data_IF_771490821235
#
_entry.id   IF_771490821235
#
_cell.length_a   1.000
_cell.length_b   1.000
_cell.length_c   1.000
_cell.angle_alpha   90.00
_cell.angle_beta   90.00
_cell.angle_gamma   90.00
#
_symmetry.space_group_name_H-M   'P 1'
#
loop_
_entity.id
_entity.type
_entity.pdbx_description
1 polymer ?
#
# COMPACT_ATOMS: atom_id res chain seq x y z
N UNK A 1 3.64 -17.11 18.98
CA UNK A 1 4.08 -16.92 20.43
C UNK A 1 3.17 -14.98 20.39
N UNK A 2 4.50 -14.42 19.72
CA UNK A 2 3.69 -13.31 19.90
C UNK A 2 2.78 -12.94 18.98
N UNK A 3 2.35 -13.41 18.07
CA UNK A 3 1.06 -13.07 16.89
C UNK A 3 -0.25 -13.01 17.93
N UNK A 4 0.09 -13.87 18.97
CA UNK A 4 -1.26 -14.08 20.22
C UNK A 4 -1.27 -12.66 21.05
N UNK A 5 -0.58 -11.98 20.65
CA UNK A 5 -0.74 -10.31 21.21
C UNK A 5 -0.45 -9.27 20.45
N UNK A 6 -0.50 -9.14 19.01
CA UNK A 6 -0.47 -8.24 17.96
C UNK A 6 -2.14 -7.40 18.29
N UNK A 7 -2.95 -7.87 18.81
CA UNK A 7 -4.29 -6.98 19.00
C UNK A 7 -4.46 -6.48 20.68
N UNK A 8 -3.37 -6.68 21.35
CA UNK A 8 -2.95 -6.18 22.91
C UNK A 8 -2.53 -4.99 22.53
N UNK A 9 -2.82 -3.68 23.61
CA UNK A 9 -2.51 -2.30 23.76
C UNK A 9 -2.67 -2.28 24.82
N UNK A 10 -1.32 -1.76 25.84
CA UNK A 10 0.18 -2.29 25.16
C UNK A 10 0.42 -3.40 25.05
N UNK A 11 1.03 -4.30 24.25
CA UNK A 11 1.92 -5.72 23.84
C UNK A 11 3.77 -5.64 24.66
N UNK A 12 4.50 -6.77 24.76
CA UNK A 12 5.75 -7.24 25.41
C UNK A 12 6.36 -6.63 23.96
N UNK A 13 6.25 -6.52 22.43
CA UNK A 13 6.69 -6.16 21.53
C UNK A 13 7.06 -4.25 21.95
N UNK A 14 5.72 -4.05 21.91
CA UNK A 14 6.02 -2.06 22.23
C UNK A 14 6.86 -1.80 23.05
N UNK A 15 6.76 -2.65 24.41
CA UNK A 15 7.49 -2.22 25.34
C UNK A 15 8.63 -2.43 25.41
N UNK A 16 9.71 -3.55 24.63
CA UNK A 16 10.72 -3.53 23.90
C UNK A 16 11.40 -2.77 23.38
N UNK A 17 10.38 -2.61 22.29
CA UNK A 17 10.85 -1.77 21.26
C UNK A 17 11.26 -0.02 22.14
N UNK A 18 10.86 0.76 22.79
CA UNK A 18 10.34 1.72 23.63
C UNK A 18 11.73 1.64 24.64
N UNK A 19 12.25 0.39 24.75
CA UNK A 19 13.30 0.25 25.88
C UNK A 19 14.72 0.39 25.21
N UNK A 20 14.31 -0.49 23.59
CA UNK A 20 15.29 -0.34 22.31
C UNK A 20 15.65 0.71 22.02
N UNK A 21 14.39 1.78 21.67
CA UNK A 21 15.01 3.13 21.70
C UNK A 21 15.47 3.79 22.65
N UNK A 22 15.48 4.24 23.54
CA UNK A 22 15.77 4.50 25.00
C UNK A 22 17.50 4.21 25.74
N UNK A 23 18.22 3.04 25.13
CA UNK A 23 19.22 2.42 25.26
C UNK A 23 20.31 3.47 25.14
N UNK A 24 21.03 3.90 25.85
CA UNK A 24 22.51 4.46 25.64
C UNK A 24 23.48 3.27 26.03
N UNK A 25 24.82 3.02 25.32
CA UNK A 25 24.80 3.33 23.58
C UNK A 25 23.23 2.62 23.06
N UNK A 26 23.06 2.89 21.73
CA UNK A 26 21.98 2.24 21.06
C UNK A 26 22.22 0.70 20.91
N UNK A 27 21.06 0.02 20.74
CA UNK A 27 21.28 -1.31 20.23
C UNK A 27 20.99 -1.46 18.81
N UNK A 28 21.75 -1.99 17.87
CA UNK A 28 20.88 -1.80 16.37
C UNK A 28 20.63 -3.36 16.18
N UNK A 29 19.08 -3.19 15.55
CA UNK A 29 18.52 -3.77 15.13
C UNK A 29 18.77 -3.83 13.56
N UNK A 30 18.05 -4.97 12.82
CA UNK A 30 17.96 -5.19 11.28
C UNK A 30 16.40 -4.38 11.23
N UNK A 31 16.73 -2.93 9.94
CA UNK A 31 15.77 -2.47 9.63
C UNK A 31 14.83 -3.24 8.82
N UNK A 32 14.61 -4.20 8.39
CA UNK A 32 13.70 -4.80 8.05
C UNK A 32 12.71 -5.77 9.43
N UNK A 33 13.70 -6.01 10.21
CA UNK A 33 13.20 -6.42 11.47
C UNK A 33 12.13 -5.20 12.50
N UNK A 34 12.70 -3.99 12.56
CA UNK A 34 12.01 -3.27 12.94
C UNK A 34 10.69 -2.81 12.56
N UNK A 35 10.96 -2.71 11.09
CA UNK A 35 9.66 -2.12 9.84
C UNK A 35 8.64 -3.58 10.58
N UNK A 36 9.07 -4.76 10.56
CA UNK A 36 7.67 -5.40 10.71
C UNK A 36 7.33 -5.91 12.19
N UNK A 37 7.88 -5.46 12.97
CA UNK A 37 7.77 -5.16 14.37
C UNK A 37 7.21 -4.25 14.51
N UNK A 38 7.06 -2.72 13.62
CA UNK A 38 6.19 -1.46 13.75
C UNK A 38 4.98 -1.80 13.23
N UNK A 39 4.80 -2.54 11.78
CA UNK A 39 3.19 -2.84 11.00
C UNK A 39 2.63 -3.81 11.61
N UNK A 40 3.26 -5.21 12.05
CA UNK A 40 2.70 -5.98 12.97
C UNK A 40 2.13 -5.74 14.85
N UNK A 41 2.64 -5.35 15.12
CA UNK A 41 2.46 -4.89 16.62
C UNK A 41 2.39 -3.90 17.16
N UNK A 42 1.64 -2.57 16.38
CA UNK A 42 1.49 -1.55 16.61
C UNK A 42 2.47 -0.48 16.75
N UNK A 43 4.47 -0.49 16.92
CA UNK A 43 5.16 0.16 17.24
C UNK A 43 5.73 1.12 16.50
N UNK A 44 4.54 2.04 15.51
CA UNK A 44 4.69 2.57 14.41
C UNK A 44 5.92 3.88 14.30
N UNK A 45 5.68 4.43 15.41
CA UNK A 45 6.42 5.71 15.84
C UNK A 45 7.66 5.26 16.58
N UNK A 46 7.55 4.34 17.29
CA UNK A 46 8.97 3.65 17.93
C UNK A 46 9.97 2.92 16.36
N UNK A 47 9.61 2.47 16.10
CA UNK A 47 10.21 2.10 15.02
C UNK A 47 10.70 2.86 13.86
N UNK A 48 10.03 3.87 13.31
CA UNK A 48 10.19 5.15 12.78
C UNK A 48 11.42 5.81 13.49
N UNK A 49 11.54 6.14 14.75
CA UNK A 49 12.51 6.95 15.83
C UNK A 49 13.47 5.86 15.38
N UNK A 50 13.78 4.56 15.59
CA UNK A 50 15.13 3.42 15.78
C UNK A 50 15.44 3.66 14.55
N UNK A 51 14.54 3.80 13.33
CA UNK A 51 15.34 3.47 11.72
C UNK A 51 15.71 4.99 11.32
N UNK A 52 15.03 5.86 11.95
CA UNK A 52 15.34 7.46 11.66
C UNK A 52 17.03 7.78 12.04
N UNK A 53 17.10 7.65 13.39
CA UNK A 53 18.27 7.39 14.02
C UNK A 53 19.64 6.53 13.41
N UNK A 54 19.15 5.20 13.15
CA UNK A 54 19.83 4.52 12.62
C UNK A 54 20.73 5.08 11.05
N UNK A 55 19.19 5.95 10.41
CA UNK A 55 20.01 6.39 9.21
C UNK A 55 21.10 7.69 8.97
N UNK A 56 20.97 8.25 10.47
CA UNK A 56 21.85 9.27 10.93
C UNK A 56 23.00 8.76 11.51
N UNK A 57 23.28 7.54 12.03
CA UNK A 57 23.97 7.37 13.09
C UNK A 57 25.18 6.56 12.17
N UNK A 58 24.56 6.55 11.18
CA UNK A 58 25.73 4.93 10.46
C UNK A 58 26.86 5.60 10.02
N UNK A 59 27.93 5.28 10.31
CA UNK A 59 29.99 5.30 10.49
C UNK A 59 29.52 5.16 8.84
N UNK A 60 29.98 5.89 8.29
CA UNK A 60 30.67 5.89 6.57
C UNK A 60 31.51 4.28 6.18
N UNK A 61 30.35 3.58 5.96
CA UNK A 61 31.47 2.61 5.51
C UNK A 61 30.25 1.42 4.83
N UNK A 62 29.39 1.39 5.65
CA UNK A 62 28.03 0.46 5.09
C UNK A 62 26.78 1.49 4.47
N UNK A 63 27.25 1.30 3.36
CA UNK A 63 26.00 2.20 2.71
C UNK A 63 24.89 1.39 2.28
N UNK A 64 25.00 -0.08 2.13
CA UNK A 64 23.74 -0.97 1.60
C UNK A 64 23.02 -1.05 3.17
N UNK A 65 23.67 -0.98 4.53
CA UNK A 65 22.72 -0.87 5.14
C UNK A 65 21.99 0.15 5.66
N UNK A 66 22.53 1.28 5.49
CA UNK A 66 21.84 2.52 5.15
C UNK A 66 21.00 2.27 4.27
N UNK A 67 21.14 1.84 2.79
CA UNK A 67 19.92 1.94 2.19
C UNK A 67 18.65 0.83 2.32
N UNK A 68 19.17 0.00 2.64
CA UNK A 68 18.31 -1.26 3.40
C UNK A 68 17.41 -0.09 4.48
N UNK A 69 17.95 0.92 5.52
CA UNK A 69 17.28 1.42 6.27
C UNK A 69 16.06 2.57 5.79
N UNK A 70 16.86 3.11 4.65
CA UNK A 70 16.03 3.77 3.72
C UNK A 70 14.56 3.40 3.32
N UNK A 71 14.93 2.11 2.65
CA UNK A 71 14.45 1.42 2.17
C UNK A 71 12.77 1.01 3.29
N UNK A 72 13.24 0.62 4.56
CA UNK A 72 12.15 0.06 5.40
C UNK A 72 11.43 1.54 6.41
N UNK A 73 11.93 2.72 6.09
CA UNK A 73 11.53 3.95 6.89
C UNK A 73 10.56 4.56 5.44
N UNK A 74 11.06 4.00 4.40
CA UNK A 74 9.83 4.56 3.16
C UNK A 74 8.65 4.05 3.02
N UNK A 75 8.91 3.07 3.08
CA UNK A 75 7.69 1.96 3.54
C UNK A 75 6.63 1.76 4.67
N UNK A 76 7.29 2.57 5.44
CA UNK A 76 6.38 2.55 6.95
C UNK A 76 5.91 4.41 6.32
N UNK A 77 6.21 5.21 5.94
CA UNK A 77 5.71 6.38 5.43
C UNK A 77 5.05 6.59 4.45
N UNK A 78 4.77 5.39 3.40
CA UNK A 78 4.29 4.58 2.45
C UNK A 78 2.46 4.62 3.10
N UNK A 79 3.16 3.21 4.31
CA UNK A 79 1.89 2.71 4.65
C UNK A 79 1.11 3.72 5.65
N UNK A 80 1.20 4.52 6.49
CA UNK A 80 1.14 5.39 6.86
C UNK A 80 0.25 7.01 6.19
N UNK A 81 0.66 6.80 5.10
CA UNK A 81 0.61 7.91 3.83
C UNK A 81 0.64 9.44 4.64
N UNK A 82 1.73 9.07 4.99
CA UNK A 82 3.10 10.35 5.14
C UNK A 82 3.59 10.87 3.79
N UNK A 83 2.73 11.27 3.18
CA UNK A 83 3.44 11.31 2.03
C UNK A 83 4.45 13.06 1.93
N UNK A 84 4.48 13.55 2.47
CA UNK A 84 5.72 15.09 2.45
C UNK A 84 6.89 14.38 2.94
N UNK A 85 6.75 13.21 3.88
CA UNK A 85 7.67 12.64 4.34
C UNK A 85 8.44 11.37 3.04
N UNK A 86 7.51 11.03 2.76
CA UNK A 86 8.12 10.14 1.82
C UNK A 86 8.77 10.62 0.88
N UNK A 87 8.22 11.82 -0.01
CA UNK A 87 8.53 12.57 -0.73
C UNK A 87 10.37 13.09 -0.09
N UNK A 88 9.91 13.55 0.61
CA UNK A 88 11.45 14.70 0.90
C UNK A 88 12.76 12.92 1.93
N UNK A 89 12.45 11.93 1.97
CA UNK A 89 13.33 11.29 1.97
C UNK A 89 13.74 10.67 0.60
N UNK A 90 12.41 10.50 -0.26
CA UNK A 90 12.92 9.62 -1.72
C UNK A 90 14.14 10.84 -2.17
N UNK A 91 13.57 12.24 -2.37
CA UNK A 91 14.81 13.58 -2.92
C UNK A 91 15.40 13.52 -2.33
N UNK A 92 15.89 13.12 -0.84
CA UNK A 92 17.18 13.04 -0.50
C UNK A 92 18.17 11.63 -0.81
N UNK A 93 17.27 10.67 -1.24
CA UNK A 93 18.13 9.63 -1.39
C UNK A 93 18.29 9.11 -2.75
N UNK A 94 17.63 9.78 -3.59
CA UNK A 94 17.68 9.34 -4.96
C UNK A 94 18.88 9.54 -5.75
N UNK A 95 19.31 8.59 -7.12
CA UNK A 95 20.59 8.68 -7.63
C UNK A 95 20.33 9.10 -9.00
N UNK A 96 18.64 9.52 -9.42
CA UNK A 96 18.61 9.77 -10.69
C UNK A 96 17.81 11.04 -10.32
N UNK A 97 18.62 12.37 -11.60
CA UNK A 97 17.55 13.33 -11.27
C UNK A 97 16.54 12.96 -12.35
N UNK A 98 15.90 12.16 -12.62
CA UNK A 98 14.66 12.10 -13.14
C UNK A 98 13.87 11.90 -12.23
N UNK A 99 14.08 10.81 -11.29
CA UNK A 99 13.28 10.49 -9.70
C UNK A 99 12.84 11.94 -9.52
N UNK A 100 14.23 12.61 -9.13
CA UNK A 100 13.84 14.01 -8.04
C UNK A 100 12.60 14.78 -9.04
N UNK A 101 12.73 15.03 -10.46
CA UNK A 101 12.18 15.46 -10.98
C UNK A 101 10.45 15.16 -11.05
N UNK A 102 10.57 13.45 -11.12
CA UNK A 102 9.01 12.54 -11.23
C UNK A 102 8.36 12.93 -9.82
N UNK A 103 8.95 12.88 -8.45
CA UNK A 103 8.25 12.95 -7.37
C UNK A 103 7.70 14.49 -7.19
N UNK A 104 8.73 15.52 -7.54
CA UNK A 104 8.47 16.71 -7.54
C UNK A 104 7.26 17.29 -8.50
N UNK A 105 6.92 16.25 -9.48
CA UNK A 105 5.67 16.66 -9.92
C UNK A 105 4.72 15.89 -9.46
N UNK A 106 4.84 14.86 -8.93
CA UNK A 106 3.69 13.94 -8.38
C UNK A 106 3.49 14.97 -6.88
N UNK A 107 4.10 15.39 -5.95
CA UNK A 107 3.54 15.60 -4.77
C UNK A 107 3.01 17.18 -5.08
N UNK A 108 3.17 18.12 -6.53
CA UNK A 108 2.41 18.65 -6.75
C UNK A 108 1.03 18.61 -7.43
N UNK A 109 0.64 17.19 -7.75
CA UNK A 109 -0.53 16.29 -8.46
C UNK A 109 -0.35 17.20 -9.69
N UNK A 110 0.94 17.09 -10.58
CA UNK A 110 1.28 17.36 -11.54
C UNK A 110 0.95 15.86 -12.64
N UNK A 111 -0.22 15.27 -12.31
CA UNK A 111 0.04 13.18 -12.83
C UNK A 111 0.46 13.33 -13.66
N UNK A 112 0.00 13.55 -15.29
CA UNK A 112 1.33 13.69 -16.43
C UNK A 112 2.23 13.96 -16.79
N UNK A 113 2.93 15.08 -16.31
CA UNK A 113 4.44 15.54 -16.40
C UNK A 113 4.95 14.74 -15.49
N UNK A 114 4.56 13.91 -14.37
CA UNK A 114 5.31 12.78 -13.79
C UNK A 114 5.36 11.39 -14.31
N UNK A 115 4.36 11.04 -14.97
CA UNK A 115 3.98 10.17 -15.74
C UNK A 115 5.01 9.84 -16.79
N UNK A 116 5.62 11.04 -17.55
CA UNK A 116 6.36 11.48 -19.05
C UNK A 116 7.21 11.30 -18.50
N UNK A 117 7.68 11.84 -17.06
CA UNK A 117 9.32 11.71 -16.34
C UNK A 117 9.30 10.33 -16.08
N UNK A 118 8.61 9.29 -15.93
CA UNK A 118 9.24 8.28 -15.16
C UNK A 118 9.21 7.26 -16.38
N UNK A 119 8.12 7.69 -17.56
CA UNK A 119 8.56 6.50 -18.68
C UNK A 119 9.77 6.57 -19.53
N UNK A 120 10.45 8.01 -19.70
CA UNK A 120 11.81 8.72 -19.85
C UNK A 120 12.49 8.36 -19.15
N UNK A 121 12.41 8.11 -17.82
CA UNK A 121 13.37 7.58 -17.13
C UNK A 121 14.05 5.99 -17.23
N UNK A 122 12.80 5.46 -17.44
CA UNK A 122 12.98 3.85 -17.34
C UNK A 122 13.43 3.51 -18.48
N UNK A 123 13.42 4.21 -20.23
CA UNK A 123 13.72 4.20 -21.33
C UNK A 123 15.21 4.32 -21.69
N UNK A 124 15.42 5.26 -20.66
CA UNK A 124 16.85 6.21 -20.73
C UNK A 124 17.39 5.02 -20.02
N UNK A 125 17.38 4.47 -19.22
CA UNK A 125 18.10 3.51 -18.35
C UNK A 125 18.38 2.08 -19.28
N UNK A 126 17.13 1.75 -20.20
CA UNK A 126 17.42 0.16 -20.84
C UNK A 126 18.38 0.79 -22.03
N UNK A 127 18.01 2.20 -22.58
CA UNK A 127 19.27 2.14 -23.38
C UNK A 127 20.55 3.12 -22.96
N UNK A 128 20.90 3.20 -21.84
CA UNK A 128 22.48 3.88 -21.46
C UNK A 128 23.30 2.73 -20.85
N UNK A 129 22.70 1.82 -20.64
CA UNK A 129 23.11 0.29 -20.10
C UNK A 129 24.23 0.58 -18.70
N UNK A 130 23.39 1.97 -18.08
CA UNK A 130 23.66 1.93 -16.74
C UNK A 130 23.46 1.14 -15.77
N UNK A 131 24.05 0.33 -14.38
CA UNK A 131 23.41 -0.50 -13.87
C UNK A 131 22.65 0.30 -12.73
N UNK A 132 21.28 -0.79 -13.07
CA UNK A 132 19.82 -0.31 -13.00
C UNK A 132 20.14 -0.46 -11.40
N UNK A 133 19.45 0.84 -10.45
CA UNK A 133 18.99 0.97 -9.11
C UNK A 133 17.67 0.10 -9.33
N UNK A 134 17.80 -1.15 -8.84
CA UNK A 134 15.93 -1.73 -8.69
C UNK A 134 15.19 -1.11 -7.39
N UNK A 135 15.37 -0.26 -6.57
CA UNK A 135 14.43 0.40 -5.51
C UNK A 135 14.48 1.30 -6.59
N UNK A 136 14.71 2.18 -7.25
CA UNK A 136 14.05 3.75 -7.92
C UNK A 136 13.45 2.84 -9.24
N UNK A 137 13.90 1.98 -9.49
CA UNK A 137 12.89 1.21 -10.67
C UNK A 137 11.54 0.58 -10.27
N UNK A 138 11.71 0.12 -9.12
CA UNK A 138 10.29 -0.15 -8.33
C UNK A 138 9.46 0.95 -8.43
N UNK A 139 10.37 1.99 -8.05
CA UNK A 139 9.75 3.49 -7.46
C UNK A 139 8.98 3.95 -8.86
N UNK A 140 9.80 4.17 -9.63
CA UNK A 140 9.16 4.32 -11.27
C UNK A 140 7.87 3.49 -11.46
N UNK A 141 7.90 2.05 -11.52
CA UNK A 141 6.79 1.48 -11.90
C UNK A 141 5.83 1.71 -11.23
N UNK A 142 5.96 1.42 -10.04
CA UNK A 142 4.35 1.61 -9.08
C UNK A 142 3.94 3.63 -9.01
N UNK A 143 4.80 4.10 -8.92
CA UNK A 143 4.45 5.87 -9.38
C UNK A 143 3.64 6.08 -10.32
N UNK A 144 4.19 5.32 -11.63
CA UNK A 144 3.29 5.43 -13.16
C UNK A 144 2.33 4.61 -12.58
N UNK A 145 1.92 3.23 -12.12
CA UNK A 145 1.06 3.17 -12.17
C UNK A 145 0.28 3.97 -11.35
N UNK A 146 0.33 4.30 -10.63
CA UNK A 146 -0.65 5.51 -9.53
C UNK A 146 -1.19 6.82 -10.44
N UNK A 147 0.31 7.42 -11.10
CA UNK A 147 -0.23 8.48 -11.58
C UNK A 147 -1.52 8.19 -12.78
N UNK A 148 -1.20 6.65 -13.67
CA UNK A 148 -2.02 6.60 -14.54
C UNK A 148 -3.51 6.52 -13.88
N UNK A 149 -3.77 5.96 -12.75
CA UNK A 149 -5.06 5.45 -11.88
C UNK A 149 -5.59 6.97 -11.66
N UNK A 150 -4.67 8.20 -11.47
CA UNK A 150 -5.07 9.16 -11.13
C UNK A 150 -5.26 10.06 -12.23
N UNK A 151 -5.15 10.00 -13.55
CA UNK A 151 -5.58 10.22 -14.73
C UNK A 151 -6.62 9.53 -15.38
N UNK A 152 -7.16 8.83 -14.86
CA UNK A 152 -8.42 7.56 -15.04
C UNK A 152 -8.18 7.34 -16.77
N UNK A 153 -6.92 6.82 -16.79
CA UNK A 153 -6.24 5.55 -18.34
C UNK A 153 -6.81 4.14 -17.72
N UNK A 154 -7.52 4.16 -17.35
CA UNK A 154 -7.86 2.75 -17.54
C UNK A 154 -7.88 1.82 -18.17
N UNK A 155 -7.67 1.98 -19.56
CA UNK A 155 -7.88 1.34 -20.70
C UNK A 155 -6.18 0.71 -20.31
N UNK A 156 -5.34 1.84 -20.61
CA UNK A 156 -3.95 1.11 -20.95
C UNK A 156 -3.31 0.66 -19.77
N UNK A 157 -4.12 0.89 -18.57
CA UNK A 157 -4.13 -0.30 -17.27
C UNK A 157 -4.20 -1.46 -17.22
N UNK A 158 -5.32 -1.87 -17.57
CA UNK A 158 -6.04 -2.92 -18.44
C UNK A 158 -5.13 -3.91 -18.67
N UNK A 159 -4.90 -3.46 -20.22
CA UNK A 159 -3.32 -4.22 -21.06
C UNK A 159 -2.31 -3.95 -20.00
N UNK A 160 -1.62 -2.83 -19.35
CA UNK A 160 -0.68 -3.63 -18.44
C UNK A 160 -0.77 -4.35 -17.55
N UNK A 161 -2.28 -4.16 -16.95
CA UNK A 161 -2.32 -5.50 -15.80
C UNK A 161 -1.90 -6.93 -16.45
N UNK A 162 -2.66 -7.21 -17.87
CA UNK A 162 -2.96 -8.68 -18.39
C UNK A 162 -1.64 -9.40 -19.05
N UNK A 163 -0.54 -8.18 -18.92
CA UNK A 163 1.02 -8.33 -19.25
C UNK A 163 1.48 -8.64 -18.39
N UNK A 164 1.42 -7.74 -16.92
CA UNK A 164 2.35 -8.19 -15.81
C UNK A 164 1.27 -9.54 -15.15
N UNK A 165 0.71 -10.18 -15.20
CA UNK A 165 -0.56 -10.99 -14.84
C UNK A 165 -0.78 -10.22 -12.98
N UNK A 166 -0.68 -9.06 -13.43
CA UNK A 166 -1.03 -8.30 -12.00
C UNK A 166 -2.91 -8.30 -11.68
N UNK A 167 -3.15 -9.52 -10.78
CA UNK A 167 -4.70 -9.99 -10.61
C UNK A 167 -5.64 -8.67 -10.00
N UNK A 168 -4.47 -7.88 -9.20
CA UNK A 168 -5.36 -6.54 -8.12
C UNK A 168 -5.36 -5.51 -9.14
N UNK A 169 -4.34 -5.23 -10.07
CA UNK A 169 -4.78 -4.03 -11.00
C UNK A 169 -5.89 -4.70 -12.04
N UNK A 170 -5.91 -5.59 -12.37
CA UNK A 170 -6.81 -6.01 -13.13
C UNK A 170 -8.24 -6.10 -12.85
N UNK A 171 -8.10 -6.47 -11.38
CA UNK A 171 -9.57 -6.34 -10.81
C UNK A 171 -10.20 -4.67 -10.94
N UNK A 172 -9.43 -4.20 -10.30
CA UNK A 172 -9.69 -2.62 -9.95
C UNK A 172 -10.45 -1.84 -11.64
N UNK A 173 -9.01 -2.04 -12.37
CA UNK A 173 -9.53 -1.96 -14.02
C UNK A 173 -10.84 -2.74 -14.53
N UNK A 174 -11.48 -3.77 -14.13
CA UNK A 174 -12.42 -4.60 -14.30
C UNK A 174 -13.39 -3.53 -13.47
N UNK A 175 -13.76 -4.08 -12.96
CA UNK A 175 -14.77 -2.97 -12.09
C UNK A 175 -15.26 -1.26 -12.34
N UNK A 176 -14.07 -0.83 -13.01
CA UNK A 176 -14.45 0.66 -13.57
C UNK A 176 -14.80 0.67 -15.09
N UNK A 177 -14.80 -0.33 -15.89
CA UNK A 177 -14.35 -0.50 -17.31
C UNK A 177 -15.57 -1.32 -17.72
N UNK A 178 -15.84 -2.56 -16.92
CA UNK A 178 -17.01 -3.59 -17.26
C UNK A 178 -18.29 -3.28 -17.39
N UNK A 179 -19.20 -4.41 -18.29
CA UNK A 179 -20.66 -4.08 -17.76
C UNK A 179 -20.77 -4.96 -16.75
N UNK A 180 -21.20 -4.88 -15.71
CA UNK A 180 -21.39 -5.67 -14.12
C UNK A 180 -22.55 -6.56 -14.35
N UNK A 181 -23.59 -6.52 -15.28
CA UNK A 181 -24.63 -7.08 -15.82
C UNK A 181 -24.39 -8.24 -16.50
N UNK A 182 -23.44 -7.93 -17.70
CA UNK A 182 -22.89 -8.79 -18.62
C UNK A 182 -21.88 -9.25 -18.54
N UNK A 183 -20.99 -9.29 -17.69
CA UNK A 183 -19.31 -9.74 -17.52
C UNK A 183 -19.52 -10.54 -16.51
N UNK A 184 -20.66 -10.67 -15.51
CA UNK A 184 -20.72 -11.19 -14.50
C UNK A 184 -19.41 -12.53 -14.27
N UNK A 185 -19.47 -13.04 -15.21
CA UNK A 185 -18.59 -14.21 -15.22
C UNK A 185 -17.57 -14.23 -14.86
N UNK A 186 -16.97 -12.95 -15.83
CA UNK A 186 -15.35 -12.83 -15.71
C UNK A 186 -14.89 -12.42 -14.33
N UNK A 187 -15.84 -11.31 -13.86
CA UNK A 187 -15.43 -10.81 -12.52
C UNK A 187 -15.27 -11.24 -11.74
N UNK A 188 -16.55 -12.43 -11.87
CA UNK A 188 -15.76 -13.53 -10.12
C UNK A 188 -14.88 -14.03 -10.40
N UNK A 189 -14.52 -15.13 -11.51
CA UNK A 189 -13.26 -15.85 -11.87
C UNK A 189 -12.29 -14.96 -11.82
N UNK A 190 -11.69 -13.54 -12.25
CA UNK A 190 -10.96 -12.48 -11.57
C UNK A 190 -10.84 -12.37 -10.16
N UNK A 191 -12.11 -12.04 -9.66
CA UNK A 191 -11.96 -12.48 -7.96
C UNK A 191 -11.53 -13.38 -7.52
N UNK A 192 -12.08 -14.88 -7.92
CA UNK A 192 -11.79 -15.87 -7.39
C UNK A 192 -10.05 -16.60 -7.82
N UNK A 193 -9.67 -15.96 -8.55
CA UNK A 193 -8.00 -16.41 -9.09
C UNK A 193 -7.28 -16.08 -8.30
N UNK A 194 -7.40 -14.68 -7.65
CA UNK A 194 -6.76 -13.99 -6.23
C UNK A 194 -6.35 -15.29 -5.33
N UNK A 195 -5.36 -16.14 -5.14
CA UNK A 195 -5.02 -16.90 -3.97
C UNK A 195 -4.35 -16.39 -2.77
N UNK A 196 -4.69 -15.09 -3.04
CA UNK A 196 -3.89 -14.22 -1.69
C UNK A 196 -5.02 -13.59 -0.42
N UNK A 197 -4.14 -13.57 0.44
CA UNK A 197 -4.81 -13.54 1.85
C UNK A 197 -5.89 -11.82 1.97
N UNK A 198 -7.12 -12.18 2.38
CA UNK A 198 -8.40 -11.14 2.13
C UNK A 198 -7.84 -10.00 2.46
N UNK A 199 -7.62 -9.14 1.52
CA UNK A 199 -8.05 -7.49 1.56
C UNK A 199 -9.31 -6.99 2.06
N UNK A 200 -9.27 -5.57 2.47
CA UNK A 200 -10.80 -5.39 2.98
C UNK A 200 -10.53 -4.64 1.56
N UNK A 201 -9.75 -3.80 0.74
CA UNK A 201 -10.56 -3.54 -0.51
C UNK A 201 -11.10 -4.98 -1.70
N UNK A 202 -10.40 -6.71 -1.63
CA UNK A 202 -10.77 -7.25 -2.20
C UNK A 202 -12.12 -7.78 -1.40
N UNK A 203 -12.16 -8.20 -0.47
CA UNK A 203 -13.83 -8.66 -0.09
C UNK A 203 -15.26 -7.05 -0.23
N UNK A 204 -14.61 -5.95 -0.34
CA UNK A 204 -15.19 -5.05 -0.86
C UNK A 204 -16.12 -5.58 -2.28
N UNK A 205 -14.95 -5.83 -3.53
CA UNK A 205 -15.60 -6.52 -4.37
C UNK A 205 -16.09 -7.22 -4.24
N UNK A 206 -15.91 -8.71 -3.53
CA UNK A 206 -16.52 -9.70 -3.36
C UNK A 206 -18.29 -9.46 -2.72
N UNK A 207 -18.37 -8.66 -1.69
CA UNK A 207 -19.24 -8.18 -1.23
C UNK A 207 -20.33 -7.17 -2.24
N UNK A 208 -19.83 -6.58 -3.19
CA UNK A 208 -20.44 -6.03 -4.55
C UNK A 208 -21.17 -7.02 -5.68
N UNK A 209 -20.21 -8.39 -5.40
CA UNK A 209 -20.35 -9.14 -6.58
C UNK A 209 -21.64 -9.70 -5.86
N UNK A 210 -21.86 -10.15 -4.57
CA UNK A 210 -22.28 -10.85 -3.64
C UNK A 210 -24.24 -10.07 -3.74
N UNK A 211 -24.23 -8.60 -3.84
CA UNK A 211 -25.17 -7.40 -3.38
C UNK A 211 -25.88 -8.03 -5.21
N UNK A 212 -24.79 -7.78 -5.92
CA UNK A 212 -25.68 -7.95 -7.55
C UNK A 212 -26.26 -9.47 -7.79
N UNK A 213 -25.58 -10.34 -7.10
CA UNK A 213 -26.52 -11.47 -7.13
C UNK A 213 -27.90 -11.69 -6.98
N UNK A 214 -27.44 -11.09 -5.80
CA UNK A 214 -28.73 -10.97 -4.04
C UNK A 214 -30.34 -10.45 -5.00
N UNK A 215 -29.91 -9.60 -5.81
CA UNK A 215 -31.07 -8.39 -6.48
C UNK A 215 -31.40 -9.29 -7.34
N UNK A 216 -30.65 -10.34 -8.33
CA UNK A 216 -31.22 -11.40 -9.00
C UNK A 216 -32.01 -12.51 -8.84
N UNK A 217 -31.43 -12.79 -7.23
CA UNK A 217 -32.04 -14.72 -6.91
C UNK A 217 -32.94 -13.87 -5.38
N UNK A 218 -32.85 -12.87 -5.21
CA UNK A 218 -34.20 -12.12 -4.00
C UNK A 218 -33.39 -13.03 -2.69
N UNK A 219 -32.22 -13.75 -2.45
CA UNK A 219 -31.60 -13.80 -1.69
C UNK A 219 -30.39 -13.42 -0.73
N UNK A 220 -29.99 -12.55 -0.05
CA UNK A 220 -29.80 -12.01 0.94
C UNK A 220 -28.26 -12.39 1.85
N UNK A 221 -28.58 -13.76 1.83
CA UNK A 221 -27.86 -14.91 2.77
C UNK A 221 -26.46 -14.64 2.66
N UNK A 222 -26.05 -14.96 1.55
CA UNK A 222 -24.85 -15.34 1.28
C UNK A 222 -24.11 -13.48 1.36
N UNK A 223 -24.50 -12.51 0.70
CA UNK A 223 -24.41 -10.81 0.91
C UNK A 223 -24.22 -10.83 2.39
N UNK A 224 -25.01 -11.27 2.72
CA UNK A 224 -24.80 -10.65 4.43
C UNK A 224 -23.58 -11.08 5.19
N UNK A 225 -23.55 -12.66 4.75
CA UNK A 225 -22.03 -12.81 5.22
C UNK A 225 -20.91 -12.47 4.78
N UNK A 226 -20.58 -12.45 3.40
CA UNK A 226 -19.70 -11.48 3.06
C UNK A 226 -19.51 -9.87 3.33
N UNK A 227 -20.52 -9.24 3.95
CA UNK A 227 -20.52 -8.16 3.58
C UNK A 227 -19.84 -7.96 5.70
N UNK A 228 -20.28 -9.03 6.56
CA UNK A 228 -19.48 -8.69 7.75
C UNK A 228 -18.25 -9.26 7.85
N UNK A 229 -17.71 -9.99 7.18
CA UNK A 229 -16.59 -10.45 6.99
C UNK A 229 -15.68 -9.45 6.10
N UNK A 230 -16.08 -8.56 5.61
CA UNK A 230 -15.45 -6.79 5.18
C UNK A 230 -15.69 -5.88 6.00
N UNK A 231 -16.53 -5.77 6.88
CA UNK A 231 -16.31 -5.09 7.96
C UNK A 231 -15.57 -5.43 8.97
N UNK A 232 -15.31 -7.01 9.11
CA UNK A 232 -14.24 -7.22 10.28
C UNK A 232 -13.21 -7.01 9.92
N UNK A 233 -12.68 -7.36 8.98
CA UNK A 233 -11.25 -7.04 8.16
C UNK A 233 -10.92 -5.73 7.96
N UNK A 234 -11.96 -4.57 7.62
CA UNK A 234 -11.46 -3.31 7.53
C UNK A 234 -11.52 -2.70 9.15
N UNK A 235 -12.24 -2.76 10.23
CA UNK A 235 -11.83 -2.91 11.37
C UNK A 235 -10.70 -3.73 12.21
N UNK A 236 -10.17 -4.87 11.70
CA UNK A 236 -8.83 -5.30 11.75
C UNK A 236 -7.87 -4.68 11.35
N UNK A 237 -8.01 -4.03 10.08
CA UNK A 237 -7.09 -3.13 9.37
C UNK A 237 -7.11 -1.92 10.38
N UNK A 238 -8.59 -1.09 10.43
CA UNK A 238 -7.91 -0.14 11.64
C UNK A 238 -7.11 -0.23 12.65
N UNK A 239 -7.42 -1.08 13.28
CA UNK A 239 -6.87 -1.90 14.79
C UNK A 239 -5.26 -1.67 14.34
N UNK A 240 -4.72 -2.15 13.43
CA UNK A 240 -3.08 -2.18 13.49
C UNK A 240 -3.06 -0.61 12.79
N UNK A 241 -3.76 0.26 12.57
CA UNK A 241 -3.11 1.45 12.34
C UNK A 241 -2.55 1.86 13.75
N UNK A 242 -1.89 3.58 14.03
CA UNK A 242 -2.27 4.54 15.15
C UNK A 242 -3.36 4.79 15.92
N UNK A 243 -3.36 5.17 17.10
CA UNK A 243 -4.56 5.48 17.52
C UNK A 243 -5.18 6.54 17.34
N UNK A 244 -3.96 7.70 16.79
CA UNK A 244 -4.40 9.21 16.28
C UNK A 244 -4.89 8.97 14.59
N UNK A 245 -6.19 9.57 14.80
CA UNK A 245 -6.66 9.38 13.08
C UNK A 245 -5.79 10.02 12.31
N UNK A 246 -5.22 9.66 11.18
CA UNK A 246 -4.87 10.25 10.09
C UNK A 246 -5.01 10.19 8.66
N UNK A 247 -4.30 10.51 7.24
CA UNK A 247 -4.62 10.50 6.27
C UNK A 247 -4.83 8.92 6.12
N UNK A 248 -4.11 7.71 6.61
CA UNK A 248 -3.51 6.40 6.38
C UNK A 248 -4.93 5.42 6.54
N UNK A 249 -6.11 6.60 7.81
CA UNK A 249 -7.55 6.19 8.16
C UNK A 249 -8.58 6.93 7.06
N UNK A 250 -8.10 7.28 6.20
CA UNK A 250 -9.55 8.06 5.17
C UNK A 250 -9.37 6.41 4.12
N UNK A 251 -8.68 5.77 3.92
CA UNK A 251 -9.28 4.89 2.99
C UNK A 251 -10.24 4.16 3.60
N UNK A 252 -10.29 3.39 4.65
CA UNK A 252 -10.77 2.84 5.61
C UNK A 252 -12.22 3.58 5.66
N UNK A 253 -12.57 4.84 6.34
CA UNK A 253 -13.49 5.75 6.42
C UNK A 253 -14.55 5.15 5.27
N UNK A 254 -14.15 5.22 3.79
CA UNK A 254 -14.25 5.50 2.68
C UNK A 254 -15.13 3.89 2.47
N UNK A 255 -14.39 3.42 2.80
CA UNK A 255 -14.53 1.79 2.81
C UNK A 255 -15.59 1.25 4.04
N UNK A 256 -15.92 1.76 5.18
CA UNK A 256 -17.00 1.85 6.03
C UNK A 256 -18.24 2.76 5.25
N UNK A 257 -18.28 3.65 4.70
CA UNK A 257 -19.46 4.35 3.57
C UNK A 257 -19.74 3.21 2.71
N UNK A 258 -18.84 2.93 1.82
CA UNK A 258 -19.33 1.93 0.85
C UNK A 258 -20.30 0.88 1.85
N UNK A 259 -20.05 0.01 2.32
CA UNK A 259 -20.54 -1.19 3.20
C UNK A 259 -21.82 -0.38 3.74
N UNK A 260 -21.82 0.46 4.70
CA UNK A 260 -23.14 1.20 4.73
C UNK A 260 -24.20 1.00 3.66
N UNK A 261 -23.71 2.04 2.03
CA UNK A 261 -24.25 2.32 1.09
C UNK A 261 -24.80 0.83 0.31
N UNK A 262 -24.13 -0.30 0.59
CA UNK A 262 -24.27 -1.85 0.06
C UNK A 262 -25.71 -2.05 0.73
N UNK A 263 -25.43 -2.04 2.05
CA UNK A 263 -26.59 -2.83 3.12
C UNK A 263 -28.16 -1.57 3.05
N UNK A 264 -27.87 -0.21 2.35
CA UNK A 264 -29.05 0.23 1.95
C UNK A 264 -29.65 0.19 0.79
N UNK A 265 -28.60 -0.32 -0.29
CA UNK A 265 -28.89 -0.57 -2.04
C UNK A 265 -29.80 -2.00 -1.18
N UNK A 266 -29.98 -2.89 -0.14
CA UNK A 266 -30.80 -3.63 -0.46
C UNK A 266 -32.42 -4.27 -0.06
N UNK A 267 -32.83 -2.75 0.30
CA UNK A 267 -33.84 -1.75 1.15
C UNK A 267 -34.90 -1.32 -0.08
#
# INVERSE_FOLDING_TARGET
YHNNQTDLRPNCIQALMEAVSRCSPPIKLPPHLVKYLGKSHGAWHTAMEILQRDSFSSVRGDEKLRESTLDALSDLYETLSEDDMFYGLWKRRSKFAETNIGISYEQCGNWMQAQITYENAQTKIRSSGLPINETEYLLWEDHWIMCSQKLQQWDILTDFSKNENNIELMTECAFRLMDWTNDKDYLEQVIHTLLDAPSPRRKMFEAFMNLMKSLHTNSLEDFKKVSIEAHQLTLQKWHTLPNVVSYSHIPLLHSFQLLVEFEEATK
#
